data_IF_941360121143
#
_entry.id   IF_941360121143
#
_cell.length_a   1.000
_cell.length_b   1.000
_cell.length_c   1.000
_cell.angle_alpha   90.00
_cell.angle_beta   90.00
_cell.angle_gamma   90.00
#
_symmetry.space_group_name_H-M   'P 1'
#
loop_
_entity.id
_entity.type
_entity.pdbx_description
1 polymer ?
#
# COMPACT_ATOMS: atom_id res chain seq x y z
N UNK A 1 69.73 61.64 -8.15
CA UNK A 1 69.55 59.98 -8.11
C UNK A 1 68.75 59.96 -8.34
N UNK A 2 67.83 58.71 -8.78
CA UNK A 2 66.36 58.25 -8.43
C UNK A 2 65.32 58.84 -8.75
N UNK A 3 65.17 59.45 -10.00
CA UNK A 3 63.74 59.38 -10.64
C UNK A 3 62.56 58.42 -9.71
N UNK A 4 61.35 59.46 -9.53
CA UNK A 4 60.44 59.49 -10.48
C UNK A 4 58.79 58.32 -9.96
N UNK A 5 57.86 58.56 -9.52
CA UNK A 5 57.01 59.49 -9.82
C UNK A 5 55.57 59.15 -9.55
N UNK A 6 54.97 59.36 -8.50
CA UNK A 6 53.60 59.93 -8.77
C UNK A 6 52.54 59.09 -9.37
N UNK A 7 51.27 59.05 -8.76
CA UNK A 7 50.34 60.06 -8.77
C UNK A 7 49.23 59.34 -8.11
N UNK A 8 47.95 60.05 -7.14
CA UNK A 8 47.03 60.31 -7.21
C UNK A 8 45.95 58.79 -7.24
N UNK A 9 45.53 58.16 -5.79
CA UNK A 9 44.12 57.35 -5.32
C UNK A 9 42.68 58.69 -6.11
N UNK A 10 41.85 58.55 -6.87
CA UNK A 10 40.64 58.98 -7.08
C UNK A 10 39.69 57.40 -6.87
N UNK A 11 38.86 57.57 -5.29
CA UNK A 11 38.21 56.72 -5.10
C UNK A 11 36.97 56.75 -5.98
N UNK A 12 36.48 55.97 -6.96
CA UNK A 12 34.94 56.03 -7.45
C UNK A 12 34.23 54.49 -7.01
N UNK A 13 33.03 54.59 -5.92
CA UNK A 13 32.51 53.18 -5.51
C UNK A 13 31.83 53.11 -6.83
N UNK A 14 31.62 51.60 -7.71
CA UNK A 14 30.94 51.44 -8.45
C UNK A 14 30.19 49.89 -7.79
N UNK A 15 28.70 50.09 -7.98
CA UNK A 15 28.06 48.75 -7.86
C UNK A 15 27.90 48.12 -9.40
N UNK A 16 28.55 46.88 -9.34
CA UNK A 16 27.85 45.99 -10.65
C UNK A 16 27.52 44.37 -9.96
N UNK A 17 26.34 45.12 -10.42
CA UNK A 17 25.71 43.49 -10.93
C UNK A 17 26.41 42.94 -11.29
N UNK A 18 26.69 41.21 -11.17
CA UNK A 18 27.30 39.84 -12.14
C UNK A 18 26.56 39.02 -12.44
N UNK A 19 25.16 38.87 -13.46
CA UNK A 19 25.08 38.21 -13.89
C UNK A 19 25.65 37.69 -15.05
N UNK A 20 26.40 36.88 -15.24
CA UNK A 20 26.92 36.18 -16.39
C UNK A 20 26.72 34.26 -16.22
N UNK A 21 25.73 33.90 -17.06
CA UNK A 21 25.81 32.22 -17.31
C UNK A 21 27.25 32.27 -18.28
N UNK A 22 27.80 31.09 -17.87
CA UNK A 22 28.33 30.10 -18.80
C UNK A 22 28.13 28.75 -18.35
N UNK A 23 26.97 27.69 -19.00
CA UNK A 23 27.29 26.56 -19.28
C UNK A 23 27.58 26.40 -20.51
N UNK A 24 28.78 25.65 -20.19
CA UNK A 24 29.27 25.08 -21.64
C UNK A 24 28.66 24.10 -22.12
N UNK A 25 28.42 24.37 -23.55
CA UNK A 25 27.68 23.65 -24.79
C UNK A 25 29.11 23.23 -25.81
N UNK A 26 29.40 21.88 -26.18
CA UNK A 26 30.14 21.20 -27.12
C UNK A 26 29.18 20.64 -28.28
N UNK A 27 28.98 21.04 -29.62
CA UNK A 27 28.73 21.19 -30.43
C UNK A 27 27.37 21.55 -30.81
N UNK A 28 26.69 21.92 -32.10
CA UNK A 28 25.22 22.72 -32.73
C UNK A 28 24.38 21.53 -32.59
N UNK A 29 24.17 20.14 -32.69
CA UNK A 29 23.50 20.03 -33.09
C UNK A 29 22.72 19.28 -32.03
N UNK A 30 23.01 19.31 -30.35
CA UNK A 30 22.28 18.73 -29.04
C UNK A 30 21.53 19.65 -28.10
N UNK A 31 21.04 20.91 -28.74
CA UNK A 31 20.33 21.50 -27.71
C UNK A 31 18.82 21.17 -28.39
N UNK A 32 18.48 20.06 -28.05
CA UNK A 32 16.58 19.71 -28.10
C UNK A 32 16.91 20.43 -26.68
N UNK A 33 16.30 21.56 -26.32
CA UNK A 33 15.77 22.01 -24.74
C UNK A 33 14.63 21.02 -24.91
N UNK A 34 15.46 20.23 -23.45
CA UNK A 34 14.29 19.76 -22.45
C UNK A 34 13.30 20.60 -21.84
N UNK A 35 11.93 20.23 -22.79
CA UNK A 35 10.80 20.65 -22.10
C UNK A 35 10.71 19.99 -21.18
N UNK A 36 10.16 21.26 -20.32
CA UNK A 36 9.75 21.40 -19.30
C UNK A 36 8.99 20.11 -18.79
N UNK A 37 8.92 19.06 -18.73
CA UNK A 37 7.59 17.89 -19.06
C UNK A 37 6.84 18.03 -18.00
N UNK A 38 6.57 18.91 -17.20
CA UNK A 38 5.65 18.63 -15.84
C UNK A 38 5.02 19.30 -15.92
N UNK A 39 4.68 21.01 -17.18
CA UNK A 39 4.66 21.44 -17.03
C UNK A 39 2.56 21.41 -17.86
N UNK A 40 2.58 20.12 -18.45
CA UNK A 40 1.79 19.79 -19.02
C UNK A 40 0.81 18.80 -18.31
N UNK A 41 1.05 18.28 -17.28
CA UNK A 41 1.39 16.47 -16.49
C UNK A 41 -0.11 17.48 -15.66
N UNK A 42 -0.43 16.49 -15.27
CA UNK A 42 -1.79 16.51 -14.14
C UNK A 42 -1.23 15.05 -13.02
N UNK A 43 -2.07 15.78 -11.84
CA UNK A 43 -1.37 14.62 -10.95
C UNK A 43 -2.69 14.10 -9.75
N UNK A 44 -2.98 13.40 -9.99
CA UNK A 44 -3.50 12.79 -8.66
C UNK A 44 -3.03 12.27 -8.10
N UNK A 45 -3.93 12.50 -6.57
CA UNK A 45 -3.57 12.23 -5.03
C UNK A 45 -4.86 11.50 -4.67
N UNK A 46 -4.30 10.38 -3.91
CA UNK A 46 -5.37 10.12 -2.79
C UNK A 46 -5.05 9.83 -1.53
N UNK A 47 -5.89 9.89 -0.29
CA UNK A 47 -5.33 9.24 0.84
C UNK A 47 -6.45 8.54 1.51
N UNK A 48 -6.39 7.71 2.54
CA UNK A 48 -7.69 6.94 2.68
C UNK A 48 -8.15 6.95 4.67
N UNK A 49 -9.06 6.85 4.97
CA UNK A 49 -9.67 7.13 6.13
C UNK A 49 -8.77 6.75 7.04
N UNK A 50 -8.41 7.51 8.24
CA UNK A 50 -7.01 7.15 9.21
C UNK A 50 -7.03 5.67 9.98
N UNK A 51 -8.37 5.07 10.40
CA UNK A 51 -8.31 4.05 11.09
C UNK A 51 -8.23 2.96 9.45
N UNK A 52 -8.01 3.02 8.72
CA UNK A 52 -7.99 1.95 7.70
C UNK A 52 -6.71 1.20 7.54
N UNK A 53 -6.33 0.18 7.62
CA UNK A 53 -4.48 -0.64 7.90
C UNK A 53 -4.18 -0.66 6.26
N UNK A 54 -3.07 -1.41 6.86
CA UNK A 54 -1.68 -1.28 5.30
C UNK A 54 -2.16 -2.05 4.16
N UNK A 55 -3.40 -3.38 4.47
CA UNK A 55 -3.52 -4.11 3.61
C UNK A 55 -5.40 -3.28 2.83
N UNK A 56 -6.08 -2.80 3.37
CA UNK A 56 -7.12 -2.27 2.77
C UNK A 56 -6.30 -1.17 1.69
N UNK A 57 -5.69 -0.31 2.38
CA UNK A 57 -5.13 0.94 1.96
C UNK A 57 -4.23 0.23 0.78
N UNK A 58 -3.96 -0.84 0.52
CA UNK A 58 -3.40 -1.30 -0.93
C UNK A 58 -4.51 -1.97 -1.76
N UNK A 59 -5.67 -2.26 -1.74
CA UNK A 59 -6.91 -2.46 -2.38
C UNK A 59 -7.20 -1.28 -3.29
N UNK A 60 -7.21 -0.08 -2.00
CA UNK A 60 -7.47 1.46 -2.56
C UNK A 60 -6.72 1.57 -3.58
N UNK A 61 -4.98 1.62 -3.37
CA UNK A 61 -4.01 2.21 -4.62
C UNK A 61 -4.72 1.37 -6.12
N UNK A 62 -4.86 0.19 -6.02
CA UNK A 62 -5.90 -0.87 -7.36
C UNK A 62 -6.80 0.17 -7.66
N UNK A 63 -7.72 0.44 -6.98
CA UNK A 63 -8.69 1.09 -7.10
C UNK A 63 -7.96 2.37 -8.42
N UNK A 64 -7.30 3.02 -7.44
CA UNK A 64 -6.77 4.46 -8.43
C UNK A 64 -6.19 3.98 -9.75
N UNK A 65 -5.34 3.09 -9.56
CA UNK A 65 -4.39 2.41 -10.47
C UNK A 65 -5.29 1.84 -11.67
N UNK A 66 -5.88 0.94 -11.54
CA UNK A 66 -7.48 0.46 -12.45
C UNK A 66 -8.01 1.96 -13.13
N UNK A 67 -8.33 2.38 -12.22
CA UNK A 67 -8.92 3.63 -12.87
C UNK A 67 -8.16 4.58 -13.78
N UNK A 68 -6.96 4.48 -13.59
CA UNK A 68 -6.26 5.08 -14.67
C UNK A 68 -5.46 4.67 -16.06
N UNK A 69 -5.34 3.69 -15.74
CA UNK A 69 -5.28 2.86 -16.72
C UNK A 69 -6.51 2.28 -17.65
N UNK A 70 -7.45 2.04 -16.81
CA UNK A 70 -8.92 2.23 -17.62
C UNK A 70 -8.98 3.01 -18.91
N UNK A 71 -9.43 4.70 -18.25
CA UNK A 71 -9.50 5.69 -18.85
C UNK A 71 -8.40 6.24 -19.70
N UNK A 72 -7.39 6.29 -19.49
CA UNK A 72 -5.84 6.17 -20.08
C UNK A 72 -6.64 5.06 -21.40
N UNK A 73 -6.76 4.33 -21.81
CA UNK A 73 -7.32 3.21 -22.49
C UNK A 73 -8.63 3.74 -23.57
N UNK A 74 -9.30 4.36 -22.82
CA UNK A 74 -10.25 5.16 -23.33
C UNK A 74 -10.09 6.47 -23.98
N UNK A 75 -9.14 6.98 -24.35
CA UNK A 75 -8.40 8.13 -24.27
C UNK A 75 -8.78 9.42 -23.67
N UNK A 76 -9.15 9.15 -22.37
CA UNK A 76 -9.33 10.27 -20.92
C UNK A 76 -8.12 10.06 -20.37
N UNK A 77 -7.89 11.31 -19.71
CA UNK A 77 -6.88 11.46 -18.26
C UNK A 77 -5.42 10.71 -18.97
N UNK A 78 -5.01 11.35 -20.16
CA UNK A 78 -3.91 11.08 -20.57
C UNK A 78 -2.76 11.63 -20.35
N UNK A 79 -2.85 12.91 -19.37
CA UNK A 79 -2.35 13.92 -18.92
C UNK A 79 -1.80 14.06 -17.93
N UNK A 80 -2.78 12.63 -16.88
CA UNK A 80 -2.70 12.30 -15.40
C UNK A 80 -1.68 11.17 -15.39
N UNK A 81 -0.33 11.70 -14.10
CA UNK A 81 -0.63 10.52 -13.35
C UNK A 81 -0.54 10.17 -11.80
N UNK A 82 -0.29 9.11 -11.72
CA UNK A 82 -1.12 8.94 -9.97
C UNK A 82 0.42 9.07 -9.07
N UNK A 83 -0.03 9.69 -7.86
CA UNK A 83 1.35 10.16 -6.85
C UNK A 83 0.43 8.92 -5.91
N UNK A 84 1.79 8.20 -5.18
CA UNK A 84 1.84 6.75 -3.99
C UNK A 84 2.33 7.85 -2.76
N UNK A 85 0.34 7.93 -2.59
CA UNK A 85 0.72 8.42 -0.69
C UNK A 85 1.62 7.92 0.24
N UNK A 86 2.54 8.63 0.71
CA UNK A 86 3.80 7.45 1.71
C UNK A 86 2.76 6.92 2.55
N UNK A 87 3.37 5.92 3.08
CA UNK A 87 2.64 5.41 4.61
C UNK A 87 3.07 6.05 5.55
N UNK A 88 2.12 6.76 6.30
CA UNK A 88 2.14 7.52 7.70
C UNK A 88 0.91 7.24 8.78
N UNK A 89 1.33 7.09 9.84
CA UNK A 89 0.58 6.79 11.01
C UNK A 89 -0.53 5.58 10.77
N UNK A 90 -0.41 4.68 10.74
CA UNK A 90 -1.04 3.74 10.15
C UNK A 90 -1.67 3.55 11.51
N UNK A 91 -2.97 2.89 11.79
CA UNK A 91 -3.28 3.06 13.18
C UNK A 91 -2.88 1.49 13.82
N UNK A 92 -2.58 0.20 13.40
CA UNK A 92 -1.82 -0.80 13.54
C UNK A 92 -0.48 -0.74 13.52
N UNK A 93 0.22 0.39 13.42
CA UNK A 93 1.56 0.30 13.45
C UNK A 93 1.84 0.94 15.18
N UNK A 94 2.49 0.05 16.00
CA UNK A 94 2.85 0.49 17.29
C UNK A 94 4.18 0.69 17.37
N UNK A 95 5.09 0.66 16.51
CA UNK A 95 6.59 1.07 16.33
C UNK A 95 6.35 2.92 16.11
N UNK A 96 7.43 3.12 17.47
CA UNK A 96 7.11 4.52 17.65
C UNK A 96 7.73 5.65 16.90
N UNK A 97 9.16 4.89 16.41
CA UNK A 97 10.68 5.51 15.83
C UNK A 97 10.53 6.01 15.21
N UNK A 98 9.33 6.00 14.08
CA UNK A 98 9.34 7.41 13.36
C UNK A 98 8.31 7.49 12.61
N UNK A 99 7.63 8.63 13.13
CA UNK A 99 6.53 9.33 12.74
C UNK A 99 6.67 10.02 11.01
N UNK A 100 7.68 9.76 10.38
CA UNK A 100 7.92 10.00 9.19
C UNK A 100 6.93 9.06 8.14
N UNK A 101 6.92 9.93 6.86
CA UNK A 101 6.46 9.66 5.75
C UNK A 101 7.03 8.47 4.99
N UNK A 102 6.75 7.15 4.93
CA UNK A 102 7.70 6.25 4.84
C UNK A 102 6.95 5.93 3.06
N UNK A 103 7.76 6.33 2.12
CA UNK A 103 7.14 6.00 0.92
C UNK A 103 7.42 4.32 0.59
N UNK A 104 6.61 4.11 -0.97
CA UNK A 104 6.20 2.84 -1.20
C UNK A 104 7.44 2.05 -1.45
N UNK A 105 8.52 2.63 -1.83
CA UNK A 105 9.54 1.88 -2.27
C UNK A 105 10.12 0.66 -1.11
N UNK A 106 9.98 1.03 0.15
CA UNK A 106 10.48 0.40 0.95
C UNK A 106 9.67 -0.66 1.00
N UNK A 107 8.34 -1.11 0.55
CA UNK A 107 7.60 -1.82 0.82
C UNK A 107 7.54 -2.37 -0.85
N UNK A 108 7.73 -2.18 -2.04
CA UNK A 108 7.19 -2.41 -3.37
C UNK A 108 8.23 -2.16 -4.08
N UNK A 109 8.33 -2.75 -5.68
CA UNK A 109 9.00 -2.85 -6.23
C UNK A 109 8.44 -1.81 -7.34
N UNK A 110 9.23 -0.25 -7.09
CA UNK A 110 8.47 0.76 -7.85
C UNK A 110 8.07 0.43 -9.62
N UNK A 111 9.28 -0.03 -10.02
CA UNK A 111 9.13 -0.13 -11.62
C UNK A 111 7.76 -1.10 -12.15
N UNK A 112 7.73 -2.39 -11.07
CA UNK A 112 7.01 -2.82 -11.16
C UNK A 112 5.32 -2.59 -10.99
N UNK A 113 5.49 -1.45 -10.45
CA UNK A 113 4.05 -0.89 -10.16
C UNK A 113 3.84 0.45 -11.46
N UNK A 114 4.66 0.91 -11.86
CA UNK A 114 5.30 1.72 -13.53
C UNK A 114 4.94 0.85 -14.50
N UNK A 115 5.24 -0.71 -14.39
CA UNK A 115 4.59 -1.23 -15.86
C UNK A 115 3.02 -1.49 -15.94
N UNK A 116 2.18 -1.10 -14.87
CA UNK A 116 0.30 -1.01 -14.97
C UNK A 116 -0.25 0.31 -15.40
N UNK A 117 0.48 1.11 -14.41
CA UNK A 117 -0.10 2.55 -14.43
C UNK A 117 1.08 3.29 -14.07
N UNK A 118 1.06 4.86 -14.65
CA UNK A 118 1.84 6.19 -14.84
C UNK A 118 1.86 6.35 -12.91
N UNK A 119 2.37 5.64 -12.40
CA UNK A 119 2.71 5.89 -10.67
C UNK A 119 4.07 6.94 -10.54
N UNK A 120 3.88 7.35 -9.47
CA UNK A 120 4.85 8.14 -8.94
C UNK A 120 5.39 8.12 -7.34
N UNK A 121 6.43 8.05 -6.53
CA UNK A 121 6.87 8.82 -5.16
C UNK A 121 6.28 10.05 -4.92
N UNK A 122 5.54 10.54 -3.83
CA UNK A 122 5.05 11.90 -3.49
C UNK A 122 6.41 12.43 -3.07
N UNK A 123 7.63 12.31 -2.97
CA UNK A 123 8.95 12.63 -2.65
C UNK A 123 8.98 13.05 -3.86
N UNK A 124 9.13 12.76 -5.24
CA UNK A 124 9.84 13.24 -6.66
C UNK A 124 8.76 14.14 -6.68
N UNK A 125 7.59 14.26 -6.80
CA UNK A 125 6.73 15.80 -6.84
C UNK A 125 7.29 16.73 -6.09
N UNK A 126 8.14 16.74 -4.86
CA UNK A 126 8.76 17.93 -4.40
C UNK A 126 9.87 18.17 -4.52
N UNK A 127 11.06 16.84 -4.86
CA UNK A 127 12.01 17.20 -5.53
C UNK A 127 12.45 17.91 -7.01
N UNK A 128 11.33 17.92 -7.86
CA UNK A 128 11.47 18.83 -8.94
C UNK A 128 10.93 20.05 -8.40
N UNK A 129 10.48 20.58 -7.51
CA UNK A 129 9.67 22.04 -7.39
C UNK A 129 10.48 22.44 -6.52
N UNK A 130 11.16 23.49 -7.24
CA UNK A 130 11.89 24.97 -6.54
C UNK A 130 12.15 25.75 -5.42
N UNK A 131 10.42 25.80 -5.05
CA UNK A 131 10.00 25.97 -3.35
C UNK A 131 9.84 25.34 -2.81
N UNK A 132 10.48 23.87 -2.79
CA UNK A 132 9.75 22.56 -2.05
C UNK A 132 8.29 22.47 -1.48
N UNK A 133 7.38 23.40 -1.92
CA UNK A 133 5.93 23.90 -1.47
C UNK A 133 5.08 22.82 -2.58
N UNK A 134 4.78 22.22 -1.95
CA UNK A 134 3.33 21.64 -3.15
C UNK A 134 1.81 22.13 -2.61
N UNK A 135 0.98 23.00 -3.37
CA UNK A 135 -0.07 23.18 -3.35
C UNK A 135 -1.14 22.38 -3.98
N UNK A 136 -2.16 21.74 -3.77
CA UNK A 136 -2.86 20.81 -4.24
C UNK A 136 -4.15 21.59 -4.90
N UNK A 137 -4.84 21.61 -6.13
CA UNK A 137 -5.48 22.61 -6.21
C UNK A 137 -6.71 22.43 -5.87
N UNK A 138 -7.57 21.16 -5.61
CA UNK A 138 -8.64 20.97 -5.37
C UNK A 138 -8.50 19.52 -4.47
N UNK A 139 -9.25 19.41 -3.62
CA UNK A 139 -9.55 18.04 -3.01
C UNK A 139 -10.62 17.82 -2.92
N UNK A 140 -11.14 17.11 -3.41
CA UNK A 140 -12.36 16.03 -3.07
C UNK A 140 -12.32 15.02 -2.09
N UNK A 141 -13.31 15.23 -0.80
CA UNK A 141 -13.44 14.66 0.72
C UNK A 141 -14.90 13.85 -0.04
N UNK A 142 -14.35 12.67 -0.15
CA UNK A 142 -15.83 11.64 -0.42
C UNK A 142 -16.45 11.63 1.16
N UNK A 143 -17.41 11.37 1.20
CA UNK A 143 -18.14 10.83 2.50
C UNK A 143 -19.59 9.85 2.07
N UNK A 144 -20.16 9.07 2.98
CA UNK A 144 -20.76 8.11 2.62
C UNK A 144 -22.46 8.84 2.41
N UNK A 145 -23.34 8.20 1.93
CA UNK A 145 -24.58 8.69 1.93
C UNK A 145 -25.45 8.46 3.13
N UNK A 146 -26.29 8.67 4.38
CA UNK A 146 -26.58 8.33 5.71
C UNK A 146 -27.74 6.86 5.40
N UNK A 147 -28.48 7.13 4.30
CA UNK A 147 -28.84 5.78 3.46
C UNK A 147 -28.80 5.49 2.16
N UNK A 148 -27.53 4.56 1.85
CA UNK A 148 -26.94 4.15 0.81
C UNK A 148 -28.44 3.42 -0.44
N UNK A 149 -29.00 2.41 0.72
CA UNK A 149 -30.36 1.65 0.02
C UNK A 149 -31.75 2.67 -0.39
N UNK A 150 -31.63 3.66 -1.32
CA UNK A 150 -32.94 4.11 -1.48
C UNK A 150 -33.79 2.91 -1.88
N UNK A 151 -35.06 2.27 -1.67
CA UNK A 151 -35.90 1.44 -1.84
C UNK A 151 -35.33 0.49 -2.13
N UNK A 152 -34.62 -0.51 -1.42
CA UNK A 152 -33.67 -1.18 -1.45
C UNK A 152 -33.05 -1.41 -2.78
N UNK A 153 -32.61 -0.37 -3.61
CA UNK A 153 -32.06 -0.53 -4.71
C UNK A 153 -30.62 0.71 -4.37
N UNK A 154 -29.70 0.03 -5.24
CA UNK A 154 -28.12 1.16 -4.57
C UNK A 154 -28.05 1.54 -6.18
N UNK A 155 -27.98 3.12 -6.01
CA UNK A 155 -27.67 3.37 -7.00
C UNK A 155 -26.63 4.18 -6.95
N UNK A 156 -25.46 4.65 -8.28
CA UNK A 156 -24.24 5.32 -8.47
C UNK A 156 -24.91 6.56 -8.31
N UNK A 157 -24.35 7.39 -7.05
CA UNK A 157 -24.48 8.84 -7.38
C UNK A 157 -23.48 9.55 -6.57
N UNK A 158 -23.31 11.00 -6.91
CA UNK A 158 -22.60 11.92 -6.23
C UNK A 158 -22.99 13.32 -5.65
N UNK A 159 -23.17 13.88 -4.98
CA UNK A 159 -23.33 15.18 -4.38
C UNK A 159 -22.31 16.39 -3.96
N UNK A 160 -22.32 17.52 -3.99
CA UNK A 160 -21.24 18.55 -3.67
C UNK A 160 -21.84 19.07 -2.61
N UNK A 161 -21.31 19.17 -1.31
CA UNK A 161 -21.64 19.74 0.06
C UNK A 161 -21.65 21.10 -0.09
N UNK A 162 -22.07 22.48 0.56
CA UNK A 162 -22.21 23.37 0.61
C UNK A 162 -21.19 23.22 1.55
N UNK A 163 -20.86 22.62 2.81
CA UNK A 163 -20.15 22.35 4.26
C UNK A 163 -19.20 21.77 3.98
N UNK A 164 -17.80 21.77 4.34
CA UNK A 164 -16.86 21.06 4.35
C UNK A 164 -15.74 21.15 5.44
N UNK A 165 -16.24 20.71 6.70
CA UNK A 165 -15.26 21.04 8.00
C UNK A 165 -14.09 19.67 7.78
N UNK A 166 -13.17 19.85 7.07
CA UNK A 166 -12.05 18.31 6.84
C UNK A 166 -11.03 19.43 6.91
N UNK A 167 -9.91 18.54 7.78
CA UNK A 167 -9.01 19.25 8.02
C UNK A 167 -7.65 17.97 7.49
N UNK A 168 -6.99 17.99 6.12
CA UNK A 168 -6.28 17.30 5.65
C UNK A 168 -5.14 17.04 6.28
N UNK A 169 -4.30 16.00 6.51
CA UNK A 169 -3.12 15.71 7.29
C UNK A 169 -2.01 15.75 6.30
N UNK A 170 -2.14 15.60 5.20
CA UNK A 170 -0.86 15.66 3.88
C UNK A 170 0.28 14.33 4.39
N UNK A 171 0.07 13.57 4.96
CA UNK A 171 0.76 12.45 5.16
C UNK A 171 1.86 12.84 5.86
N UNK A 172 1.07 13.77 7.03
CA UNK A 172 2.31 14.62 8.11
C UNK A 172 3.14 15.22 7.18
N UNK A 173 3.33 16.18 6.01
CA UNK A 173 4.04 16.99 5.09
C UNK A 173 3.32 18.09 6.00
N UNK A 174 4.09 19.39 6.42
CA UNK A 174 3.75 20.47 6.52
C UNK A 174 4.14 21.80 5.81
N UNK A 175 4.15 21.65 4.35
CA UNK A 175 4.31 21.89 3.23
C UNK A 175 3.71 21.81 2.16
N UNK A 176 2.42 20.66 2.49
CA UNK A 176 1.53 20.45 1.86
C UNK A 176 0.15 21.33 2.09
N UNK A 177 -0.45 22.28 0.67
CA UNK A 177 -1.42 22.97 1.08
C UNK A 177 -2.60 22.73 -0.19
N UNK A 178 -3.58 23.16 0.13
CA UNK A 178 -4.63 22.92 -1.10
C UNK A 178 -5.26 24.50 -1.45
N UNK A 179 -6.26 24.77 -2.20
CA UNK A 179 -6.32 25.70 -2.65
C UNK A 179 -8.05 25.77 -2.19
N UNK A 180 -8.25 24.68 -2.73
CA UNK A 180 -9.68 24.50 -2.04
C UNK A 180 -10.25 23.14 -1.83
N UNK A 181 -11.36 23.11 -1.10
CA UNK A 181 -11.63 21.70 -0.44
C UNK A 181 -13.34 21.34 -0.74
N UNK A 182 -13.90 20.52 -0.86
CA UNK A 182 -14.90 20.16 -1.77
C UNK A 182 -15.06 18.68 -0.67
N UNK A 183 -16.37 18.67 -0.18
CA UNK A 183 -16.98 17.65 0.14
C UNK A 183 -17.96 17.04 -0.55
N UNK A 184 -17.63 15.64 -0.57
CA UNK A 184 -19.16 15.47 -2.09
C UNK A 184 -19.82 13.95 -1.07
N UNK A 185 -20.80 13.76 -0.93
CA UNK A 185 -21.54 12.27 -0.68
C UNK A 185 -21.46 11.64 -2.30
N UNK A 186 -20.46 10.63 -1.80
CA UNK A 186 -20.24 9.39 -2.64
C UNK A 186 -20.71 8.29 -3.14
N UNK A 187 -21.75 7.93 -3.82
CA UNK A 187 -21.92 6.58 -4.06
C UNK A 187 -21.69 5.51 -4.75
N UNK A 188 -21.00 4.36 -5.20
CA UNK A 188 -20.66 4.05 -6.78
C UNK A 188 -19.35 3.83 -6.75
N UNK A 189 -19.09 3.35 -8.13
CA UNK A 189 -18.04 3.04 -8.63
C UNK A 189 -16.72 3.80 -8.65
N UNK A 190 -15.89 3.64 -8.91
CA UNK A 190 -14.66 4.40 -9.18
C UNK A 190 -14.47 5.33 -9.83
N UNK A 191 -15.03 4.70 -11.35
CA UNK A 191 -15.11 5.09 -12.90
C UNK A 191 -16.29 6.60 -12.97
N UNK A 192 -16.58 6.96 -11.79
CA UNK A 192 -17.37 8.51 -11.77
C UNK A 192 -16.45 9.50 -11.37
N UNK A 193 -15.39 9.39 -10.49
CA UNK A 193 -14.38 10.33 -10.11
C UNK A 193 -14.29 11.13 -11.61
N UNK A 194 -13.95 10.85 -12.56
CA UNK A 194 -13.45 11.91 -13.31
C UNK A 194 -14.61 12.87 -13.91
N UNK A 195 -15.95 12.43 -13.28
CA UNK A 195 -16.93 13.60 -13.43
C UNK A 195 -17.03 14.87 -12.92
N UNK A 196 -17.01 14.76 -11.43
CA UNK A 196 -15.76 15.17 -10.44
C UNK A 196 -14.82 15.94 -10.86
N UNK A 197 -13.69 15.54 -11.38
CA UNK A 197 -12.48 16.65 -12.02
C UNK A 197 -12.77 17.19 -12.91
N UNK A 198 -13.78 16.71 -13.69
CA UNK A 198 -14.22 17.87 -15.28
C UNK A 198 -15.05 19.32 -14.27
N UNK A 199 -15.42 19.12 -12.80
CA UNK A 199 -16.06 20.75 -12.49
C UNK A 199 -14.85 21.59 -12.34
N UNK A 200 -13.38 21.10 -12.63
CA UNK A 200 -12.13 22.14 -12.28
C UNK A 200 -11.30 21.07 -13.45
N UNK A 201 -11.50 21.46 -14.62
CA UNK A 201 -11.16 21.43 -15.99
C UNK A 201 -9.46 21.35 -16.18
N UNK A 202 -9.34 22.34 -15.42
CA UNK A 202 -7.68 23.15 -15.20
C UNK A 202 -7.13 23.16 -14.25
N UNK A 203 -7.26 22.53 -13.47
CA UNK A 203 -6.84 21.68 -12.14
C UNK A 203 -5.61 21.03 -12.34
N UNK A 204 -4.61 21.14 -11.98
CA UNK A 204 -3.47 19.99 -12.38
C UNK A 204 -3.01 19.10 -11.15
N UNK A 205 -3.28 19.65 -9.55
CA UNK A 205 -2.69 18.56 -8.88
C UNK A 205 -4.46 18.46 -8.40
N UNK A 206 -4.68 17.26 -8.15
CA UNK A 206 -6.52 16.96 -7.31
C UNK A 206 -6.11 15.80 -6.42
N UNK A 207 -6.68 16.14 -5.71
CA UNK A 207 -6.78 14.92 -4.78
C UNK A 207 -7.87 14.38 -4.34
N UNK A 208 -7.72 13.17 -3.71
CA UNK A 208 -9.29 12.26 -3.69
C UNK A 208 -9.25 11.83 -1.94
N UNK A 209 -9.52 12.79 -1.33
CA UNK A 209 -9.47 12.02 0.29
C UNK A 209 -10.68 10.90 0.47
N UNK A 210 -11.05 10.35 1.43
CA UNK A 210 -11.39 9.27 1.25
C UNK A 210 -11.84 7.73 1.00
N UNK A 211 -10.64 8.05 -0.55
CA UNK A 211 -10.86 7.04 -1.16
C UNK A 211 -11.12 5.50 -1.32
N UNK A 212 -11.44 4.77 0.56
CA UNK A 212 -12.00 3.99 0.38
C UNK A 212 -13.80 3.71 0.07
N UNK A 213 -13.76 4.95 -0.18
CA UNK A 213 -15.69 5.05 -0.02
C UNK A 213 -16.29 4.55 -2.20
N UNK A 214 -15.27 4.83 -3.08
CA UNK A 214 -15.59 4.40 -4.59
C UNK A 214 -15.13 2.84 -4.27
N UNK A 215 -16.34 1.66 -5.05
CA UNK A 215 -15.59 0.68 -5.49
C UNK A 215 -14.96 0.56 -6.40
N UNK A 216 -14.21 -0.73 -6.46
CA UNK A 216 -13.97 -1.42 -7.84
C UNK A 216 -15.11 -1.26 -9.09
N UNK A 217 -14.59 -0.95 -9.86
CA UNK A 217 -15.18 -1.01 -10.98
C UNK A 217 -15.98 -2.68 -11.90
N UNK A 218 -15.23 -3.49 -11.38
CA UNK A 218 -15.25 -5.13 -11.32
C UNK A 218 -14.18 -5.61 -11.00
N UNK A 219 -14.49 -6.16 -9.46
CA UNK A 219 -13.60 -6.67 -8.64
C UNK A 219 -13.34 -8.40 -9.57
N UNK A 220 -12.12 -8.48 -8.78
CA UNK A 220 -11.75 -10.31 -10.02
C UNK A 220 -11.31 -10.10 -11.24
N UNK A 221 -11.57 -9.23 -12.12
CA UNK A 221 -11.58 -9.16 -13.16
C UNK A 221 -9.90 -9.68 -14.01
N UNK A 222 -9.50 -9.73 -15.12
CA UNK A 222 -8.20 -9.59 -15.87
C UNK A 222 -7.26 -8.35 -15.64
N UNK A 223 -8.23 -6.99 -15.43
CA UNK A 223 -6.99 -6.01 -15.29
C UNK A 223 -6.90 -6.03 -13.67
N UNK A 224 -8.37 -5.97 -12.80
CA UNK A 224 -7.84 -6.52 -11.51
C UNK A 224 -6.22 -7.72 -11.10
N UNK A 225 -6.34 -8.37 -11.59
CA UNK A 225 -5.53 -9.56 -11.74
C UNK A 225 -3.72 -8.74 -12.05
N UNK A 226 -4.10 -8.07 -13.44
CA UNK A 226 -2.86 -7.37 -13.93
C UNK A 226 -2.07 -6.21 -12.94
N UNK A 227 -3.14 -5.68 -12.17
CA UNK A 227 -3.00 -4.47 -11.36
C UNK A 227 -2.34 -5.30 -10.07
N UNK A 228 -3.07 -6.51 -9.08
CA UNK A 228 -2.21 -7.02 -8.07
C UNK A 228 -1.11 -7.56 -8.92
N UNK A 229 -0.70 -8.36 -9.99
CA UNK A 229 0.94 -8.75 -10.13
C UNK A 229 1.62 -7.60 -10.45
N UNK A 230 1.64 -6.26 -10.41
CA UNK A 230 1.70 -5.46 -10.55
C UNK A 230 3.04 -4.69 -9.57
N UNK A 231 1.89 -4.95 -8.40
CA UNK A 231 2.79 -4.69 -6.86
C UNK A 231 3.48 -5.63 -6.30
N UNK A 232 4.66 -6.28 -7.15
CA UNK A 232 5.80 -6.83 -6.77
C UNK A 232 6.19 -6.47 -5.44
N UNK A 233 6.39 -7.21 -4.36
CA UNK A 233 7.39 -6.53 -3.07
C UNK A 233 8.51 -6.39 -3.72
N UNK A 234 8.94 -5.42 -2.37
CA UNK A 234 10.64 -4.95 -2.77
C UNK A 234 11.29 -5.87 -2.70
N UNK A 235 12.80 -6.41 -3.58
CA UNK A 235 13.50 -7.29 -3.85
C UNK A 235 13.99 -7.61 -2.35
N UNK A 236 14.87 -6.70 -1.52
CA UNK A 236 15.44 -7.49 -0.12
C UNK A 236 14.75 -7.88 0.78
N UNK A 237 13.30 -7.10 0.91
CA UNK A 237 12.37 -8.33 1.70
C UNK A 237 12.04 -9.47 0.83
N UNK A 238 12.04 -9.93 -0.39
CA UNK A 238 11.40 -10.72 -0.91
C UNK A 238 13.26 -11.93 -0.64
N UNK A 239 13.91 -11.60 -0.86
CA UNK A 239 15.18 -12.03 -0.20
C UNK A 239 15.14 -12.36 0.92
N UNK A 240 15.21 -11.13 2.32
CA UNK A 240 14.72 -11.64 3.35
C UNK A 240 13.98 -12.74 3.91
N UNK A 241 13.04 -13.25 3.21
CA UNK A 241 11.56 -13.83 3.38
C UNK A 241 12.30 -15.38 2.94
N UNK A 242 12.54 -15.19 1.91
CA UNK A 242 13.09 -16.25 1.52
C UNK A 242 14.53 -17.02 2.04
N UNK A 243 15.65 -16.37 2.91
CA UNK A 243 16.48 -16.90 3.51
C UNK A 243 15.71 -17.62 4.60
N UNK A 244 14.98 -16.78 5.37
CA UNK A 244 13.68 -17.16 6.31
C UNK A 244 13.42 -18.69 6.31
N UNK A 245 13.04 -19.01 5.07
CA UNK A 245 12.04 -19.81 4.72
C UNK A 245 12.75 -20.77 4.49
N UNK A 246 13.67 -21.13 3.79
CA UNK A 246 15.19 -21.77 3.51
C UNK A 246 15.78 -22.01 5.02
N UNK A 247 16.62 -21.18 5.92
CA UNK A 247 17.15 -22.04 6.77
C UNK A 247 15.80 -22.02 8.56
N UNK A 248 14.88 -21.63 8.60
CA UNK A 248 14.40 -21.96 9.16
C UNK A 248 12.91 -22.96 8.86
N UNK A 249 12.51 -22.75 8.12
CA UNK A 249 11.09 -23.90 7.07
C UNK A 249 12.07 -24.70 6.17
N UNK A 250 13.37 -25.30 5.85
CA UNK A 250 13.94 -25.95 5.38
C UNK A 250 13.13 -26.27 3.74
N UNK A 251 12.75 -25.10 3.32
CA UNK A 251 12.14 -24.64 1.97
C UNK A 251 13.24 -23.63 0.81
N UNK A 252 13.28 -24.81 -0.25
CA UNK A 252 14.46 -23.48 -1.18
C UNK A 252 13.85 -23.73 -2.47
N UNK A 253 12.31 -23.62 -2.75
CA UNK A 253 11.79 -23.36 -3.74
C UNK A 253 10.54 -22.68 -3.48
N UNK A 254 9.87 -21.82 -4.80
CA UNK A 254 8.35 -21.04 -4.12
C UNK A 254 7.24 -21.87 -3.55
N UNK A 255 7.15 -23.24 -4.32
CA UNK A 255 5.76 -23.70 -3.61
C UNK A 255 6.43 -25.11 -2.49
N UNK A 256 6.41 -24.28 -1.55
CA UNK A 256 6.83 -25.37 -0.54
C UNK A 256 5.89 -26.41 -0.13
N UNK A 257 6.79 -27.22 0.81
CA UNK A 257 5.84 -28.48 0.57
C UNK A 257 6.05 -28.96 1.81
N UNK A 258 6.44 -28.47 2.83
CA UNK A 258 6.97 -28.91 4.81
C UNK A 258 6.91 -28.04 5.46
N UNK A 259 5.50 -27.05 5.10
CA UNK A 259 4.99 -26.11 6.27
C UNK A 259 3.84 -26.04 6.09
N UNK A 260 2.99 -25.53 7.39
CA UNK A 260 1.61 -25.02 7.14
C UNK A 260 1.34 -23.37 7.35
N UNK A 261 1.18 -22.74 6.62
CA UNK A 261 1.26 -21.26 7.22
C UNK A 261 -0.19 -20.66 7.53
N UNK A 262 -0.43 -20.22 8.95
CA UNK A 262 -1.43 -19.49 9.57
C UNK A 262 -1.34 -18.15 9.49
N UNK A 263 -2.57 -17.50 9.07
CA UNK A 263 -2.86 -16.39 9.93
C UNK A 263 -3.65 -16.25 10.73
N UNK A 264 -2.99 -15.83 11.89
CA UNK A 264 -4.48 -15.89 13.21
C UNK A 264 -4.20 -14.80 13.81
N UNK A 265 -5.15 -13.66 13.19
CA UNK A 265 -5.94 -12.16 13.60
C UNK A 265 -6.76 -12.06 14.90
N UNK A 266 -6.14 -11.43 16.14
CA UNK A 266 -6.51 -11.73 17.36
C UNK A 266 -6.97 -10.02 17.70
N UNK A 267 -6.42 -9.72 18.52
CA UNK A 267 -6.54 -8.39 19.04
C UNK A 267 -8.17 -7.34 18.67
N UNK A 268 -8.31 -6.54 17.92
CA UNK A 268 -9.98 -6.04 18.15
C UNK A 268 -10.34 -7.28 17.15
N UNK A 269 -10.20 -8.49 16.49
CA UNK A 269 -10.70 -9.30 16.14
C UNK A 269 -11.08 -10.12 17.26
N UNK A 270 -10.46 -10.67 17.93
CA UNK A 270 -10.71 -11.51 19.20
C UNK A 270 -12.02 -10.85 19.96
N UNK A 271 -11.70 -9.51 20.37
CA UNK A 271 -12.82 -8.71 20.64
C UNK A 271 -13.89 -8.34 20.68
N UNK A 272 -14.46 -8.29 19.31
CA UNK A 272 -15.25 -7.28 18.61
C UNK A 272 -15.76 -8.20 17.78
N UNK A 273 -15.16 -9.83 17.27
CA UNK A 273 -15.66 -10.48 16.31
C UNK A 273 -15.52 -11.83 16.62
N UNK A 274 -15.63 -12.46 17.90
CA UNK A 274 -15.39 -13.54 18.83
C UNK A 274 -15.88 -14.33 18.34
N UNK A 275 -17.54 -14.38 17.69
CA UNK A 275 -18.56 -15.18 16.86
C UNK A 275 -17.76 -15.59 15.05
N UNK A 276 -16.60 -15.19 14.85
CA UNK A 276 -16.27 -15.67 13.72
C UNK A 276 -14.35 -15.71 13.84
N UNK A 277 -14.14 -15.72 14.85
CA UNK A 277 -12.70 -16.54 14.77
C UNK A 277 -12.54 -17.30 16.01
N UNK A 278 -11.83 -18.51 16.10
CA UNK A 278 -11.77 -19.32 17.21
C UNK A 278 -10.97 -18.79 18.50
N UNK A 279 -11.41 -19.24 19.41
CA UNK A 279 -10.45 -19.64 20.65
C UNK A 279 -8.70 -19.87 19.97
N UNK A 280 -7.96 -19.93 21.04
CA UNK A 280 -6.50 -20.22 21.12
C UNK A 280 -6.95 -21.82 21.33
N UNK A 281 -7.64 -22.27 21.98
CA UNK A 281 -7.62 -23.78 22.51
C UNK A 281 -8.33 -24.27 20.36
N UNK A 282 -9.71 -23.51 20.74
CA UNK A 282 -10.17 -23.99 18.80
C UNK A 282 -8.78 -23.78 17.92
N UNK A 283 -8.17 -22.83 18.02
CA UNK A 283 -7.25 -23.07 16.89
C UNK A 283 -6.10 -23.63 17.01
N UNK A 284 -5.75 -24.16 17.99
CA UNK A 284 -4.77 -25.67 18.47
C UNK A 284 -5.50 -26.96 17.51
N UNK A 285 -6.62 -27.30 17.54
CA UNK A 285 -7.34 -28.23 17.32
C UNK A 285 -8.00 -27.53 15.76
N UNK A 286 -7.63 -27.00 15.42
CA UNK A 286 -7.96 -26.46 13.87
C UNK A 286 -6.45 -26.92 13.13
N UNK A 287 -5.26 -26.87 13.44
CA UNK A 287 -4.20 -26.76 12.50
C UNK A 287 -3.91 -28.15 13.11
N UNK A 288 -4.14 -28.51 14.19
CA UNK A 288 -3.89 -30.39 14.28
C UNK A 288 -4.70 -31.00 13.31
N UNK A 289 -6.09 -30.79 12.95
CA UNK A 289 -6.90 -31.34 12.05
C UNK A 289 -6.67 -31.06 10.72
N UNK A 290 -5.64 -29.79 10.53
CA UNK A 290 -5.17 -29.46 9.06
C UNK A 290 -4.00 -30.67 8.85
N UNK A 291 -2.91 -30.70 9.73
CA UNK A 291 -2.22 -31.26 10.11
C UNK A 291 -1.93 -32.69 9.83
N UNK A 292 -2.97 -33.39 10.68
CA UNK A 292 -3.44 -34.77 10.24
C UNK A 292 -4.08 -35.23 9.11
N UNK A 293 -4.91 -34.63 8.63
CA UNK A 293 -6.25 -34.86 7.09
C UNK A 293 -5.75 -34.36 6.20
N UNK A 294 -4.55 -33.17 5.69
CA UNK A 294 -4.28 -32.65 4.71
C UNK A 294 -2.87 -32.54 4.73
N UNK A 295 -1.81 -32.38 6.16
CA UNK A 295 -0.24 -32.51 5.40
C UNK A 295 0.29 -33.39 6.75
N UNK A 296 -0.54 -34.92 6.54
CA UNK A 296 0.06 -35.73 7.40
C UNK A 296 1.43 -36.02 7.63
N UNK A 297 2.45 -35.63 6.29
CA UNK A 297 4.09 -35.39 6.53
C UNK A 297 4.44 -34.30 7.24
N UNK A 298 4.02 -33.14 7.40
CA UNK A 298 4.54 -31.77 8.29
C UNK A 298 4.05 -31.70 9.41
N UNK A 299 5.42 -31.16 9.95
CA UNK A 299 5.52 -30.70 11.03
C UNK A 299 5.72 -29.48 11.58
N UNK A 300 6.07 -29.02 10.62
CA UNK A 300 6.46 -27.17 10.87
C UNK A 300 5.54 -26.47 10.21
N UNK A 301 5.08 -25.51 11.63
CA UNK A 301 3.83 -24.31 11.50
C UNK A 301 4.27 -23.15 11.70
N UNK A 302 4.01 -22.47 10.85
CA UNK A 302 4.72 -21.05 10.48
C UNK A 302 3.60 -19.74 11.10
N UNK A 303 3.49 -19.21 11.74
CA UNK A 303 2.46 -18.59 12.36
C UNK A 303 2.72 -17.01 11.86
N UNK A 304 1.80 -16.21 11.51
CA UNK A 304 1.95 -14.78 11.48
C UNK A 304 0.46 -14.30 12.26
N UNK A 305 1.11 -13.49 12.87
CA UNK A 305 -0.26 -13.40 14.06
C UNK A 305 0.14 -11.64 14.64
N UNK A 306 -1.18 -10.90 15.01
CA UNK A 306 -0.11 -10.04 15.88
C UNK A 306 -1.10 -10.36 17.57
N UNK A 307 -1.18 -10.98 17.83
CA UNK A 307 -1.94 -11.71 19.23
C UNK A 307 -0.55 -11.10 19.89
N UNK A 308 -0.99 -11.02 21.41
CA UNK A 308 -0.30 -10.63 22.54
C UNK A 308 0.42 -11.32 22.57
N UNK A 309 2.05 -11.09 23.13
CA UNK A 309 3.04 -12.00 23.46
C UNK A 309 2.77 -13.50 24.27
N UNK A 310 1.67 -13.06 25.25
CA UNK A 310 0.71 -14.45 26.17
C UNK A 310 0.16 -15.36 25.25
N UNK A 311 -0.34 -14.45 24.39
CA UNK A 311 -0.90 -15.45 23.79
C UNK A 311 -0.72 -16.37 22.78
N UNK A 312 0.53 -15.91 22.16
CA UNK A 312 1.64 -16.43 21.28
C UNK A 312 2.10 -17.43 21.93
N UNK A 313 2.33 -17.64 23.15
CA UNK A 313 3.32 -18.47 23.52
C UNK A 313 2.28 -19.88 24.39
N UNK A 314 1.00 -19.28 24.75
CA UNK A 314 0.18 -20.34 25.15
C UNK A 314 -0.28 -21.06 23.78
N UNK A 315 -0.44 -20.77 22.62
CA UNK A 315 -0.16 -21.18 22.15
C UNK A 315 0.64 -22.28 20.62
N UNK A 316 1.57 -21.25 21.43
CA UNK A 316 2.59 -21.84 21.01
C UNK A 316 3.19 -23.58 21.45
N UNK A 317 3.25 -23.23 23.02
CA UNK A 317 3.37 -24.07 24.16
C UNK A 317 2.14 -25.34 23.58
N UNK A 318 0.97 -25.38 23.39
CA UNK A 318 -0.07 -26.07 23.20
C UNK A 318 0.60 -27.12 21.93
N UNK A 319 0.82 -26.51 20.90
CA UNK A 319 1.44 -27.41 19.67
C UNK A 319 2.39 -27.54 19.28
N UNK A 320 3.75 -27.24 20.65
CA UNK A 320 4.58 -27.96 20.58
C UNK A 320 4.32 -29.10 21.52
N UNK A 321 3.60 -29.36 22.53
CA UNK A 321 3.45 -30.21 23.39
C UNK A 321 2.77 -31.47 21.77
N UNK A 322 1.98 -31.17 20.91
CA UNK A 322 1.80 -31.93 20.13
C UNK A 322 2.39 -32.44 19.50
N UNK A 323 3.64 -32.00 19.27
CA UNK A 323 4.84 -32.98 18.53
C UNK A 323 5.09 -31.34 17.51
N UNK A 324 4.55 -30.68 17.36
CA UNK A 324 4.89 -29.53 16.01
C UNK A 324 5.69 -28.52 16.42
N UNK A 325 6.33 -28.40 14.92
CA UNK A 325 7.28 -27.16 15.11
C UNK A 325 7.00 -25.87 14.49
N UNK A 326 6.57 -24.95 15.94
CA UNK A 326 5.92 -23.68 15.36
C UNK A 326 7.18 -22.40 15.73
N UNK A 327 6.86 -21.66 14.15
CA UNK A 327 8.13 -20.83 13.80
C UNK A 327 7.05 -19.57 13.45
N UNK A 328 7.59 -17.98 14.12
CA UNK A 328 7.25 -17.12 13.73
C UNK A 328 8.18 -16.19 13.85
N UNK A 329 7.68 -14.87 12.43
CA UNK A 329 9.02 -14.30 12.17
C UNK A 329 9.18 -13.41 13.16
N UNK A 330 10.52 -13.37 13.90
CA UNK A 330 11.08 -12.41 14.69
C UNK A 330 12.27 -11.54 14.72
N UNK A 331 12.65 -10.76 14.50
CA UNK A 331 13.64 -9.73 13.83
C UNK A 331 14.89 -10.24 14.61
N UNK A 332 15.87 -9.62 13.97
CA UNK A 332 16.66 -9.77 15.08
C UNK A 332 17.26 -8.41 15.44
N UNK A 333 18.96 -8.39 16.21
CA UNK A 333 19.16 -7.01 16.59
C UNK A 333 18.86 -5.98 15.82
N UNK A 334 19.87 -6.15 14.40
CA UNK A 334 19.99 -5.33 13.78
C UNK A 334 18.95 -4.76 12.59
N UNK A 335 17.96 -5.84 12.59
CA UNK A 335 16.21 -5.94 11.55
C UNK A 335 15.71 -5.21 12.71
N UNK A 336 15.68 -5.69 13.94
CA UNK A 336 14.67 -4.58 15.12
C UNK A 336 14.92 -2.91 14.92
N UNK A 337 15.87 -2.17 14.63
CA UNK A 337 16.41 -1.15 14.36
C UNK A 337 16.36 -0.44 13.06
N UNK A 338 16.04 -1.18 12.05
CA UNK A 338 15.98 -0.85 10.96
C UNK A 338 14.15 -1.27 10.23
N UNK A 339 14.00 -2.24 10.56
CA UNK A 339 11.89 -2.81 9.97
C UNK A 339 11.30 -1.88 10.73
N UNK A 340 10.16 -1.62 10.18
CA UNK A 340 9.18 -1.31 10.67
C UNK A 340 8.30 -2.24 10.59
N UNK A 341 6.93 -1.97 10.91
CA UNK A 341 5.90 -2.33 11.35
C UNK A 341 4.99 -3.32 9.61
N UNK A 342 5.55 -2.66 8.72
CA UNK A 342 4.85 -2.85 7.88
C UNK A 342 5.77 -3.82 7.21
N UNK A 343 7.09 -3.56 7.36
CA UNK A 343 8.15 -4.45 6.70
C UNK A 343 8.16 -6.03 7.29
N UNK A 344 7.53 -6.22 8.66
CA UNK A 344 7.27 -7.48 9.24
C UNK A 344 5.88 -8.00 9.02
N UNK A 345 4.65 -7.16 8.31
CA UNK A 345 3.54 -7.81 7.73
C UNK A 345 4.14 -8.08 6.27
N UNK A 346 5.38 -7.40 5.44
CA UNK A 346 5.22 -8.04 4.27
C UNK A 346 5.83 -9.66 4.67
N UNK A 347 7.00 -9.80 5.43
CA UNK A 347 7.57 -10.65 5.24
C UNK A 347 7.06 -12.01 5.64
N UNK A 348 5.96 -11.89 6.81
CA UNK A 348 4.87 -12.84 7.01
C UNK A 348 3.94 -13.35 5.74
N UNK A 349 3.35 -11.99 5.06
CA UNK A 349 3.11 -12.68 4.22
C UNK A 349 3.33 -13.25 2.94
N UNK A 350 4.81 -13.04 2.78
CA UNK A 350 5.31 -13.67 1.49
C UNK A 350 5.67 -15.28 2.07
N UNK A 351 5.98 -15.17 3.33
CA UNK A 351 6.48 -16.63 4.50
C UNK A 351 5.31 -17.17 4.29
N UNK A 352 3.82 -16.76 4.78
CA UNK A 352 2.45 -17.73 4.57
C UNK A 352 1.94 -18.10 3.27
N UNK A 353 2.78 -17.03 2.03
CA UNK A 353 2.19 -17.36 0.51
C UNK A 353 3.07 -18.26 0.00
N UNK A 354 4.30 -18.93 0.58
CA UNK A 354 4.54 -19.91 -0.03
C UNK A 354 4.91 -21.45 0.87
N UNK A 355 3.71 -21.10 2.00
CA UNK A 355 3.60 -22.73 2.60
C UNK A 355 2.78 -23.56 1.75
N UNK A 356 2.98 -24.83 2.29
CA UNK A 356 2.52 -26.17 1.58
C UNK A 356 0.29 -25.99 1.36
N UNK A 357 0.22 -25.36 2.14
CA UNK A 357 -1.04 -25.39 3.11
C UNK A 357 -1.50 -23.56 3.59
N UNK A 358 -2.19 -23.22 3.49
CA UNK A 358 -2.51 -21.45 3.95
C UNK A 358 -4.09 -22.01 4.39
N UNK A 359 -4.40 -21.49 5.75
CA UNK A 359 -5.19 -20.85 6.63
C UNK A 359 -5.51 -19.80 7.08
N UNK A 360 -5.85 -18.86 7.06
CA UNK A 360 -6.29 -17.32 7.09
C UNK A 360 -7.63 -17.04 8.15
N UNK A 361 -7.93 -15.81 9.12
CA UNK A 361 -8.43 -15.60 9.73
C UNK A 361 -10.00 -14.93 8.61
N UNK A 362 -11.06 -15.15 9.06
CA UNK A 362 -11.80 -15.02 7.90
C UNK A 362 -11.92 -13.19 8.00
N UNK A 363 -12.33 -12.64 6.59
CA UNK A 363 -12.94 -11.42 6.88
C UNK A 363 -11.25 -10.23 6.53
N UNK A 364 -10.20 -10.85 7.06
CA UNK A 364 -8.86 -10.04 7.31
C UNK A 364 -8.43 -9.74 6.18
N UNK A 365 -8.13 -8.81 5.80
CA UNK A 365 -7.11 -8.10 4.61
C UNK A 365 -6.01 -8.57 4.39
N UNK A 366 -5.50 -9.08 5.70
CA UNK A 366 -3.93 -9.67 5.45
C UNK A 366 -4.08 -10.57 5.04
N UNK A 367 -4.93 -11.53 5.36
CA UNK A 367 -5.83 -12.93 4.50
C UNK A 367 -5.27 -12.90 3.23
N UNK A 368 -6.59 -11.87 2.93
CA UNK A 368 -6.93 -12.17 1.27
C UNK A 368 -5.54 -11.38 0.27
N UNK A 369 -4.97 -10.94 0.91
CA UNK A 369 -3.31 -10.65 0.65
C UNK A 369 -1.97 -11.16 0.32
N UNK A 370 -2.29 -12.64 1.18
CA UNK A 370 -1.48 -13.57 0.98
C UNK A 370 -2.49 -14.79 0.16
N UNK A 371 -3.66 -14.59 -0.24
CA UNK A 371 -4.70 -15.49 -0.68
C UNK A 371 -4.34 -15.31 -2.62
N UNK A 372 -4.20 -13.87 -2.43
CA UNK A 372 -3.90 -13.43 -3.78
C UNK A 372 -2.23 -13.64 -4.20
N UNK A 373 -1.41 -13.61 -3.36
CA UNK A 373 0.03 -14.09 -3.70
C UNK A 373 0.36 -15.18 -4.14
N UNK A 374 -0.95 -16.44 -3.71
CA UNK A 374 -1.04 -17.86 -3.51
C UNK A 374 -1.24 -18.12 -4.91
N UNK A 375 -2.57 -17.03 -5.13
CA UNK A 375 -3.02 -17.37 -6.82
C UNK A 375 -1.99 -16.92 -7.58
N UNK A 376 -1.40 -16.26 -7.70
CA UNK A 376 -0.45 -15.60 -8.47
C UNK A 376 0.76 -16.14 -8.44
N UNK A 377 1.31 -16.86 -7.60
CA UNK A 377 2.75 -18.34 -7.75
C UNK A 377 1.52 -19.30 -7.89
N UNK A 378 0.54 -19.60 -8.11
CA UNK A 378 -0.28 -20.98 -9.06
C UNK A 378 -0.43 -22.05 -7.82
N UNK A 379 -0.38 -21.87 -6.96
CA UNK A 379 -0.96 -23.06 -5.32
C UNK A 379 -2.13 -22.86 -5.92
N UNK A 380 -2.86 -24.27 -5.79
CA UNK A 380 -4.30 -24.80 -6.24
C UNK A 380 -4.76 -24.23 -4.73
N UNK A 381 -6.58 -23.49 -5.58
CA UNK A 381 -7.06 -23.17 -4.38
C UNK A 381 -7.71 -23.66 -3.31
N UNK A 382 -7.48 -24.52 -3.04
CA UNK A 382 -7.78 -26.16 -2.32
C UNK A 382 -7.26 -25.65 -1.01
N UNK A 383 -5.78 -25.22 -1.15
CA UNK A 383 -4.48 -24.89 -0.39
C UNK A 383 -4.89 -23.75 0.04
N UNK A 384 -5.33 -22.78 -0.63
CA UNK A 384 -5.65 -21.57 -0.38
C UNK A 384 -6.52 -20.47 0.34
N UNK A 385 -7.62 -20.98 -0.29
CA UNK A 385 -8.82 -20.02 0.02
C UNK A 385 -9.56 -21.20 1.32
N UNK A 386 -9.15 -21.13 2.37
CA UNK A 386 -9.16 -21.42 3.54
C UNK A 386 -8.77 -20.80 5.27
N UNK A 387 -9.95 -20.58 6.03
CA UNK A 387 -10.16 -19.67 7.23
C UNK A 387 -10.00 -20.55 8.08
N UNK A 388 -9.60 -19.88 9.29
CA UNK A 388 -10.33 -20.43 10.94
C UNK A 388 -11.78 -19.98 11.38
N UNK A 389 -12.18 -21.22 11.39
CA UNK A 389 -13.64 -21.14 12.17
C UNK A 389 -13.83 -20.73 13.56
N UNK A 390 -14.75 -19.85 13.77
CA UNK A 390 -15.29 -19.62 15.30
C UNK A 390 -15.55 -21.21 15.85
N UNK A 391 -15.04 -21.36 17.43
CA UNK A 391 -15.17 -22.77 18.30
C UNK A 391 -16.34 -23.02 18.22
N UNK A 392 -17.54 -22.45 17.68
CA UNK A 392 -19.29 -22.77 17.81
C UNK A 392 -20.31 -21.80 16.75
N UNK A 393 -20.75 -22.62 16.11
CA UNK A 393 -21.29 -21.43 15.21
C UNK A 393 -21.23 -21.37 13.70
N UNK A 394 -21.39 -21.12 12.72
CA UNK A 394 -21.45 -20.81 11.39
C UNK A 394 -19.92 -20.71 11.00
N UNK A 395 -19.57 -21.69 10.15
CA UNK A 395 -18.32 -21.32 9.67
C UNK A 395 -18.17 -21.28 7.87
N UNK A 396 -18.62 -19.82 7.17
CA UNK A 396 -18.99 -19.90 6.21
C UNK A 396 -17.40 -19.79 5.15
N UNK A 397 -17.83 -20.68 4.19
CA UNK A 397 -16.72 -20.43 3.30
C UNK A 397 -16.16 -19.71 2.61
N UNK A 398 -14.83 -19.46 2.69
CA UNK A 398 -14.23 -17.73 2.21
C UNK A 398 -15.22 -18.10 0.62
N UNK A 399 -14.71 -16.72 -0.08
CA UNK A 399 -15.03 -16.61 -1.17
C UNK A 399 -13.48 -16.94 -2.03
N UNK A 400 -13.97 -17.64 -3.16
CA UNK A 400 -12.69 -17.72 -4.15
C UNK A 400 -12.87 -17.14 -5.46
N UNK A 401 -11.76 -16.06 -4.87
CA UNK A 401 -11.46 -15.08 -6.30
C UNK A 401 -10.08 -15.57 -7.11
N UNK A 402 -10.30 -16.11 -8.16
CA UNK A 402 -9.01 -17.03 -8.87
C UNK A 402 -8.76 -16.26 -10.02
N UNK A 403 -7.15 -16.29 -10.39
CA UNK A 403 -6.59 -15.44 -11.09
C UNK A 403 -7.15 -15.47 -12.31
N UNK A 404 -7.35 -14.39 -12.85
CA UNK A 404 -7.86 -14.44 -14.24
C UNK A 404 -6.39 -14.23 -15.29
N UNK A 405 -6.10 -14.77 -16.40
CA UNK A 405 -5.16 -14.46 -17.15
C UNK A 405 -5.31 -13.49 -18.43
#
# INVERSE_FOLDING_TARGET
MKLISTIFCNLILINAAINTENGYCVSKDSCEETKNTLSDKKWLFYDVNPPEGFNLRRDVYMRFAILLSNEQKRGKLQEFGLVLPPWYKLYHWKTTKKREPIPWGNFFDIESLKSFAPVVELYEIFEKSLKKQLIIDTIYVLQNYENPFENDLFEDKWEVQEECPYVPQYWGYGNITANEIICVKFQGKISMLPELFQLHRNDKFIMVAQGEIPLHDNYGDRTYWKCRKSMKFNKKLTEIAFNYVKEKLNCDTELCKNYLGVHWRRQDFAKYRSKDVPTTSGTVKQIQNIMQNKLPHVQTVFIATDASAKEREILQNNLETLGYNVHYYVPNIAEVTEFDDGTIAILEQIICSHAAFFVGTHESTFTFRIQEERELLGFPSDTTFNRLCPDKGNCEKPSRWTVVN
#
